data_IF_641124397549
#
_entry.id   IF_641124397549
#
_cell.length_a   1.000
_cell.length_b   1.000
_cell.length_c   1.000
_cell.angle_alpha   90.00
_cell.angle_beta   90.00
_cell.angle_gamma   90.00
#
_symmetry.space_group_name_H-M   'P 1'
#
loop_
_entity.id
_entity.type
_entity.pdbx_description
1 polymer ?
#
# COMPACT_ATOMS: atom_id res chain seq x y z
N UNK A 1 6.52 2.56 -15.18
CA UNK A 1 6.22 2.79 -13.55
C UNK A 1 5.71 4.22 -13.47
N UNK A 2 4.84 4.21 -12.56
CA UNK A 2 4.31 5.54 -12.35
C UNK A 2 4.95 6.81 -11.58
N UNK A 3 5.37 8.02 -12.33
CA UNK A 3 5.86 8.66 -11.26
C UNK A 3 5.31 9.28 -10.08
N UNK A 4 5.34 9.41 -8.96
CA UNK A 4 4.74 10.26 -7.44
C UNK A 4 4.69 11.21 -7.86
N UNK A 5 3.65 12.65 -8.34
CA UNK A 5 3.66 13.75 -7.84
C UNK A 5 3.95 14.40 -6.74
N UNK A 6 3.76 15.44 -6.13
CA UNK A 6 3.73 16.11 -5.11
C UNK A 6 2.17 16.13 -4.51
N UNK A 7 0.89 15.93 -5.61
CA UNK A 7 -0.27 15.24 -5.28
C UNK A 7 0.02 13.97 -5.12
N UNK A 8 0.08 13.46 -5.17
CA UNK A 8 0.01 11.89 -5.17
C UNK A 8 0.78 11.74 -4.14
N UNK A 9 1.84 12.16 -3.71
CA UNK A 9 2.54 11.56 -2.08
C UNK A 9 2.21 12.32 -1.23
N UNK A 10 1.02 13.54 -1.47
CA UNK A 10 0.44 13.95 0.16
C UNK A 10 -0.84 12.84 -0.02
N UNK A 11 -1.57 12.76 -1.37
CA UNK A 11 -3.33 11.80 -1.27
C UNK A 11 -2.24 10.49 -0.34
N UNK A 12 -1.43 10.26 -0.29
CA UNK A 12 -0.85 8.76 0.04
C UNK A 12 -0.57 9.10 1.55
N UNK A 13 -0.04 9.95 2.30
CA UNK A 13 0.07 10.82 3.29
C UNK A 13 -1.46 10.97 4.01
N UNK A 14 -1.90 11.64 3.63
CA UNK A 14 -3.52 12.46 4.03
C UNK A 14 -4.56 10.90 4.29
N UNK A 15 -4.46 10.29 3.22
CA UNK A 15 -5.02 8.80 3.72
C UNK A 15 -4.79 8.51 4.61
N UNK A 16 -3.06 7.94 4.59
CA UNK A 16 -2.46 6.88 5.91
C UNK A 16 -2.73 7.70 7.19
N UNK A 17 -2.96 9.12 7.65
CA UNK A 17 -2.66 9.62 8.53
C UNK A 17 -4.30 9.99 8.89
N UNK A 18 -5.31 9.88 7.75
CA UNK A 18 -6.44 10.02 8.41
C UNK A 18 -6.87 8.53 9.22
N UNK A 19 -6.21 7.39 8.68
CA UNK A 19 -6.69 6.39 9.06
C UNK A 19 -6.28 5.89 10.07
N UNK A 20 -4.91 6.46 10.64
CA UNK A 20 -3.95 6.16 11.78
C UNK A 20 -4.68 7.25 12.42
N UNK A 21 -4.87 8.70 12.48
CA UNK A 21 -5.77 9.19 13.49
C UNK A 21 -7.03 8.77 13.80
N UNK A 22 -8.06 8.02 13.49
CA UNK A 22 -9.20 7.13 13.35
C UNK A 22 -8.91 5.97 14.99
N UNK A 23 -8.05 5.50 14.94
CA UNK A 23 -7.47 4.36 15.50
C UNK A 23 -6.64 5.14 16.90
N UNK A 24 -6.11 6.46 16.72
CA UNK A 24 -5.13 6.67 17.75
C UNK A 24 -6.34 7.75 18.90
N UNK A 25 -7.34 8.47 18.42
CA UNK A 25 -8.70 8.82 19.02
C UNK A 25 -9.41 7.97 19.25
N UNK A 26 -9.16 6.56 19.46
CA UNK A 26 -9.93 5.16 20.12
C UNK A 26 -11.85 5.42 19.16
N UNK A 27 -11.65 6.34 17.88
CA UNK A 27 -12.52 6.43 17.03
C UNK A 27 -13.10 4.90 16.09
N UNK A 28 -12.41 4.37 16.11
CA UNK A 28 -12.68 2.96 15.66
C UNK A 28 -13.38 2.04 16.20
N UNK A 29 -14.43 1.63 16.29
CA UNK A 29 -15.13 0.33 17.42
C UNK A 29 -14.45 -0.85 17.53
N UNK A 30 -14.20 -0.87 18.17
CA UNK A 30 -13.10 -2.37 19.22
C UNK A 30 -11.79 -2.16 19.09
N UNK A 31 -11.03 -0.70 19.35
CA UNK A 31 -10.10 -0.42 19.02
C UNK A 31 -9.88 0.75 20.51
N UNK A 32 -9.35 0.72 21.20
CA UNK A 32 -8.91 1.87 22.19
C UNK A 32 -7.98 2.69 21.90
N UNK A 33 -7.93 4.38 22.02
CA UNK A 33 -6.87 5.03 22.00
C UNK A 33 -5.88 4.62 22.12
N UNK A 34 -4.41 5.27 20.89
CA UNK A 34 -3.31 4.99 20.95
C UNK A 34 -2.41 5.74 21.98
N UNK A 35 -1.83 5.60 22.56
CA UNK A 35 -0.78 6.59 23.97
C UNK A 35 0.29 7.47 22.96
N UNK A 36 1.21 6.50 21.38
CA UNK A 36 1.70 7.40 20.73
C UNK A 36 2.02 6.86 19.69
N UNK A 37 0.69 7.56 18.74
CA UNK A 37 0.70 7.45 17.29
C UNK A 37 1.52 8.54 17.09
N UNK A 38 1.90 8.43 15.54
CA UNK A 38 2.83 9.91 14.97
C UNK A 38 2.00 9.63 13.76
N UNK A 39 1.75 11.08 13.03
CA UNK A 39 1.52 10.91 11.78
C UNK A 39 2.89 10.71 10.61
N UNK A 40 3.06 9.61 9.57
CA UNK A 40 3.96 9.87 8.99
C UNK A 40 4.07 11.04 8.11
N UNK A 41 5.38 10.74 7.48
CA UNK A 41 6.01 11.44 6.44
C UNK A 41 6.53 10.71 5.45
N UNK A 42 6.96 11.42 3.95
CA UNK A 42 6.99 10.66 3.50
C UNK A 42 8.58 10.70 3.23
N UNK A 43 9.10 9.36 2.79
CA UNK A 43 10.31 9.21 2.41
C UNK A 43 10.86 8.42 0.84
N UNK A 44 11.37 9.60 0.02
CA UNK A 44 12.20 9.45 -0.89
C UNK A 44 12.90 8.14 -1.24
N UNK A 45 13.53 7.56 -0.46
CA UNK A 45 14.35 6.34 -0.68
C UNK A 45 13.53 5.20 -0.05
N UNK A 46 12.91 4.60 0.57
CA UNK A 46 11.61 4.05 0.61
C UNK A 46 10.59 4.00 -0.79
N UNK A 47 10.35 5.02 -1.40
CA UNK A 47 9.76 5.45 -2.62
C UNK A 47 10.39 4.76 -3.47
N UNK A 48 11.87 5.25 -3.25
CA UNK A 48 12.43 4.31 -4.47
C UNK A 48 12.72 2.80 -4.61
N UNK A 49 12.88 2.32 -3.62
CA UNK A 49 13.14 0.87 -3.19
C UNK A 49 11.41 -0.28 -3.44
N UNK A 50 10.60 0.88 -3.07
CA UNK A 50 8.74 0.29 -3.58
C UNK A 50 8.82 0.13 -5.29
N UNK A 51 9.90 1.24 -5.65
CA UNK A 51 9.58 1.31 -7.09
C UNK A 51 10.49 -0.07 -7.60
N UNK A 52 11.27 -0.43 -6.95
CA UNK A 52 11.91 -1.77 -7.37
C UNK A 52 11.47 -2.97 -7.83
N UNK A 53 10.37 -3.21 -6.73
CA UNK A 53 9.64 -3.84 -6.69
C UNK A 53 8.18 -4.22 -7.79
N UNK A 54 8.05 -2.64 -8.00
CA UNK A 54 6.70 -2.94 -8.66
C UNK A 54 7.39 -3.12 -9.94
N UNK A 55 8.56 -2.34 -10.53
CA UNK A 55 9.27 -2.81 -11.56
C UNK A 55 9.26 -4.60 -11.89
N UNK A 56 9.57 -5.11 -10.85
CA UNK A 56 9.15 -6.43 -11.50
C UNK A 56 7.75 -7.22 -11.80
N UNK A 57 6.74 -6.42 -11.68
CA UNK A 57 5.11 -6.78 -11.90
C UNK A 57 4.54 -8.06 -11.95
N UNK A 58 5.15 -8.27 -10.59
CA UNK A 58 5.15 -9.46 -9.76
C UNK A 58 4.14 -9.12 -8.37
N UNK A 59 3.15 -9.46 -7.88
CA UNK A 59 2.45 -9.40 -6.57
C UNK A 59 3.18 -10.12 -5.61
N UNK A 60 4.20 -9.88 -4.95
CA UNK A 60 4.95 -10.68 -4.30
C UNK A 60 6.28 -9.87 -3.14
N UNK A 61 6.18 -9.98 -1.96
CA UNK A 61 7.12 -9.15 -1.18
C UNK A 61 8.63 -9.86 -1.50
N UNK A 62 9.65 -8.42 -1.83
CA UNK A 62 10.52 -8.71 -1.78
C UNK A 62 11.18 -8.95 -0.63
N UNK A 63 12.53 -9.94 -0.60
CA UNK A 63 13.41 -10.35 0.21
C UNK A 63 13.97 -9.74 1.25
N UNK A 64 14.25 -8.48 0.63
CA UNK A 64 15.28 -7.18 1.72
C UNK A 64 14.58 -6.16 1.30
N UNK A 65 14.16 -5.24 1.61
CA UNK A 65 14.31 -4.02 1.59
C UNK A 65 14.54 -2.77 2.61
N UNK A 66 15.08 -2.76 3.18
CA UNK A 66 15.76 -1.99 4.54
C UNK A 66 17.14 -1.11 3.99
N UNK A 67 16.59 -0.16 4.45
CA UNK A 67 18.08 1.03 4.58
C UNK A 67 19.06 1.28 5.31
N UNK A 68 19.87 2.14 4.85
CA UNK A 68 20.71 2.16 6.47
C UNK A 68 20.17 2.84 7.50
N UNK A 69 19.30 3.86 6.93
CA UNK A 69 18.23 4.48 8.24
C UNK A 69 17.56 3.32 9.07
N UNK A 70 16.94 2.67 7.84
CA UNK A 70 15.75 1.94 8.22
C UNK A 70 15.56 0.19 8.21
N UNK A 71 16.31 -0.41 9.11
CA UNK A 71 16.43 -1.84 9.27
C UNK A 71 15.29 -2.54 9.46
N UNK A 72 14.20 -2.66 9.51
CA UNK A 72 12.82 -3.23 9.84
C UNK A 72 12.00 -1.98 9.20
N UNK A 73 11.81 -2.81 7.54
CA UNK A 73 11.01 -2.26 6.82
C UNK A 73 9.65 -2.73 6.64
N UNK A 74 8.64 -2.22 6.57
CA UNK A 74 6.64 -3.08 6.05
C UNK A 74 6.73 -2.68 5.08
N UNK A 75 6.21 -3.81 4.74
CA UNK A 75 5.16 -3.76 3.13
C UNK A 75 4.17 -3.87 2.81
N UNK A 76 2.91 -3.08 1.84
CA UNK A 76 1.95 -3.69 1.86
C UNK A 76 1.70 -3.57 0.17
N UNK A 77 1.27 -4.54 -0.39
CA UNK A 77 1.10 -4.87 -1.87
C UNK A 77 -0.41 -4.50 -1.99
N UNK A 78 -0.54 -3.87 -3.48
CA UNK A 78 -1.74 -3.78 -3.96
C UNK A 78 -1.79 -4.04 -5.33
N UNK A 79 -2.81 -4.50 -5.54
CA UNK A 79 -3.10 -4.58 -7.06
C UNK A 79 -4.75 -3.88 -7.23
N UNK A 80 -4.97 -3.38 -8.52
CA UNK A 80 -6.25 -2.87 -9.08
C UNK A 80 -6.40 -3.25 -10.66
N UNK A 81 -7.29 -4.47 -11.04
CA UNK A 81 -7.53 -5.04 -12.47
C UNK A 81 -8.50 -4.02 -13.14
N UNK A 82 -8.43 -3.81 -14.12
CA UNK A 82 -9.54 -2.82 -15.02
C UNK A 82 -9.92 -3.93 -15.84
N UNK A 83 -10.78 -4.70 -15.99
CA UNK A 83 -11.62 -5.66 -16.85
C UNK A 83 -12.52 -4.92 -17.55
N UNK A 84 -12.11 -4.74 -18.92
CA UNK A 84 -12.86 -3.86 -20.49
C UNK A 84 -14.64 -4.51 -20.12
N UNK A 85 -14.94 -5.25 -19.38
CA UNK A 85 -16.67 -5.48 -19.04
C UNK A 85 -17.17 -5.94 -18.14
N UNK A 86 -17.47 -4.92 -17.36
CA UNK A 86 -17.98 -5.16 -15.64
C UNK A 86 -19.53 -5.42 -15.77
N UNK A 87 -19.97 -6.55 -15.81
CA UNK A 87 -21.33 -7.13 -14.93
C UNK A 87 -21.35 -7.89 -14.09
N UNK A 88 -19.93 -8.29 -13.31
CA UNK A 88 -19.91 -8.41 -11.49
C UNK A 88 -18.68 -8.15 -10.84
N UNK A 89 -19.07 -7.47 -10.02
CA UNK A 89 -18.34 -6.70 -9.17
C UNK A 89 -18.31 -7.98 -8.05
N UNK A 90 -16.72 -8.56 -8.96
CA UNK A 90 -16.74 -10.71 -7.98
C UNK A 90 -15.73 -10.88 -8.43
N UNK A 91 -14.71 -10.97 -7.62
CA UNK A 91 -13.85 -12.09 -7.76
C UNK A 91 -12.73 -11.81 -8.95
N UNK A 92 -11.93 -11.08 -8.80
CA UNK A 92 -10.26 -12.08 -8.92
C UNK A 92 -8.93 -11.86 -8.00
N UNK A 93 -9.47 -11.23 -6.77
CA UNK A 93 -8.08 -10.76 -5.69
C UNK A 93 -9.21 -11.78 -4.15
N UNK A 94 -9.92 -12.67 -4.57
CA UNK A 94 -10.41 -13.20 -2.92
C UNK A 94 -9.77 -14.43 -2.91
N UNK A 95 -9.07 -14.12 -2.15
CA UNK A 95 -7.71 -15.67 -1.52
C UNK A 95 -7.65 -15.32 -0.25
N UNK A 96 -8.00 -16.01 0.97
CA UNK A 96 -8.10 -16.20 2.08
C UNK A 96 -8.19 -15.98 2.87
N UNK A 97 -9.20 -16.08 3.85
CA UNK A 97 -9.65 -15.85 5.34
C UNK A 97 -9.00 -15.74 6.64
N UNK A 98 -7.07 -15.70 6.85
CA UNK A 98 -6.51 -15.15 7.75
C UNK A 98 -5.39 -14.53 7.35
N UNK A 99 -4.81 -13.87 6.06
CA UNK A 99 -4.15 -12.95 5.89
C UNK A 99 -4.87 -11.72 5.83
N UNK A 100 -6.03 -11.12 6.33
CA UNK A 100 -6.82 -10.04 6.00
C UNK A 100 -6.95 -8.59 7.28
N UNK A 101 -5.87 -9.24 8.35
CA UNK A 101 -5.64 -8.14 8.99
C UNK A 101 -4.06 -7.63 8.58
N UNK A 102 -2.73 -7.76 7.83
CA UNK A 102 -1.57 -7.59 7.47
C UNK A 102 -1.34 -6.18 7.50
N UNK A 103 -2.02 -5.76 6.22
CA UNK A 103 -1.77 -4.47 5.88
C UNK A 103 -2.65 -3.64 6.86
N UNK A 104 -3.77 -3.74 7.20
CA UNK A 104 -4.18 -2.89 8.47
C UNK A 104 -3.36 -2.60 9.55
N UNK A 105 -3.00 -3.60 10.18
CA UNK A 105 -1.61 -3.54 11.23
C UNK A 105 -0.51 -2.95 10.97
N UNK A 106 0.27 -3.12 9.38
CA UNK A 106 1.03 -2.06 8.92
C UNK A 106 0.43 -0.65 8.97
N UNK A 107 -0.47 0.04 8.17
CA UNK A 107 -0.53 1.08 8.08
C UNK A 107 -0.78 1.97 9.85
N UNK A 108 -1.95 0.80 10.63
CA UNK A 108 -1.51 1.60 12.14
C UNK A 108 -0.49 1.04 12.99
N UNK A 109 0.89 0.68 12.49
CA UNK A 109 1.91 0.29 13.39
C UNK A 109 2.51 1.80 14.32
N UNK A 110 2.38 2.25 15.29
CA UNK A 110 3.06 3.17 16.12
C UNK A 110 4.38 3.60 15.76
N UNK A 111 5.19 2.29 15.76
CA UNK A 111 6.62 2.66 15.65
C UNK A 111 7.03 3.35 14.20
N UNK A 112 6.27 2.90 13.26
CA UNK A 112 6.16 3.80 11.82
C UNK A 112 6.07 5.20 11.53
N UNK A 113 7.14 5.64 11.39
CA UNK A 113 7.21 7.40 11.15
C UNK A 113 7.27 7.50 9.53
N UNK A 114 7.44 6.52 8.81
CA UNK A 114 8.12 7.61 7.38
C UNK A 114 7.09 6.22 6.41
N UNK A 115 6.72 6.66 5.43
CA UNK A 115 6.15 5.28 4.08
C UNK A 115 6.64 6.20 3.04
N UNK A 116 6.90 4.97 2.27
CA UNK A 116 7.51 5.78 0.58
C UNK A 116 6.41 4.65 -0.60
N UNK A 117 5.77 5.10 -1.70
CA UNK A 117 4.97 4.09 -2.01
C UNK A 117 5.53 4.15 -4.17
N UNK A 118 5.35 3.39 -4.67
CA UNK A 118 5.55 3.11 -5.90
C UNK A 118 4.38 2.67 -6.87
N UNK A 119 4.15 2.76 -8.00
CA UNK A 119 3.04 1.97 -8.80
C UNK A 119 3.44 1.85 -10.49
N UNK A 120 3.16 0.43 -10.56
CA UNK A 120 3.04 0.17 -12.36
C UNK A 120 2.24 -0.07 -12.32
N UNK A 121 1.53 0.62 -13.58
CA UNK A 121 0.69 -0.22 -14.58
C UNK A 121 1.11 -0.62 -15.72
N UNK A 122 1.03 -2.06 -16.26
CA UNK A 122 1.09 -3.28 -16.83
C UNK A 122 -0.03 -3.33 -17.65
N UNK A 123 -0.03 -4.10 -18.86
CA UNK A 123 -1.22 -5.00 -19.39
C UNK A 123 -0.11 -6.45 -19.66
N UNK A 124 -1.11 -7.26 -19.26
CA UNK A 124 -0.56 -8.22 -19.21
C UNK A 124 -1.06 -9.35 -20.67
N UNK A 125 0.04 -10.01 -21.78
CA UNK A 125 -0.60 -10.12 -22.76
C UNK A 125 -1.36 -11.79 -22.23
N UNK A 126 -2.64 -11.75 -23.20
CA UNK A 126 -3.23 -13.28 -22.71
C UNK A 126 -3.89 -12.90 -21.72
N UNK A 127 -3.88 -11.87 -20.89
CA UNK A 127 -5.14 -12.10 -19.80
C UNK A 127 -6.28 -11.36 -20.13
N UNK A 128 -7.18 -12.23 -19.51
CA UNK A 128 -9.00 -11.13 -19.82
C UNK A 128 -9.15 -9.78 -19.89
N UNK A 129 -8.17 -9.15 -19.49
CA UNK A 129 -8.29 -7.60 -19.01
C UNK A 129 -7.05 -6.90 -20.27
N UNK A 130 -7.15 -7.53 -21.38
CA UNK A 130 -5.58 -6.83 -22.25
C UNK A 130 -6.91 -6.46 -23.55
N UNK A 131 -7.76 -6.47 -23.41
CA UNK A 131 -9.00 -5.80 -24.88
C UNK A 131 -9.85 -4.51 -23.87
N UNK A 132 -9.24 -2.96 -24.19
CA UNK A 132 -10.05 -1.72 -23.69
C UNK A 132 -9.81 -1.25 -22.87
N UNK A 133 -9.22 0.33 -23.17
CA UNK A 133 -8.91 1.23 -22.23
C UNK A 133 -9.86 1.91 -21.38
#
# INVERSE_FOLDING_TARGET
MLLFTASSKQLVLDTHNALRNKIALGKEPGFKSASKMMALQWNDELAFIASLNVRQCQMLHDKCRNTFQFQIVGQNLGISVKLAQQSSIGTCCGGDNFKNIGHFLQVVQDRAAFVGCSASRYTVPNSPASKLF
#
